data_IF_294173991678
#
_entry.id   IF_294173991678
#
_cell.length_a   1.000
_cell.length_b   1.000
_cell.length_c   1.000
_cell.angle_alpha   90.00
_cell.angle_beta   90.00
_cell.angle_gamma   90.00
#
_symmetry.space_group_name_H-M   'P 1'
#
loop_
_entity.id
_entity.type
_entity.pdbx_description
1 polymer ?
#
# COMPACT_ATOMS: atom_id res chain seq x y z
N UNK A 1 -9.41 2.40 -16.30
CA UNK A 1 -8.40 3.18 -15.69
C UNK A 1 -7.85 2.35 -14.23
N UNK A 2 -6.88 2.75 -14.39
CA UNK A 2 -6.37 2.04 -12.79
C UNK A 2 -5.52 3.23 -12.03
N UNK A 3 -5.50 2.72 -10.51
CA UNK A 3 -5.42 3.59 -9.88
C UNK A 3 -3.68 2.98 -9.22
N UNK A 4 -2.84 3.94 -9.34
CA UNK A 4 -1.16 2.87 -8.78
C UNK A 4 -1.70 3.58 -7.26
N UNK A 5 -0.85 2.46 -6.64
CA UNK A 5 -0.51 2.11 -5.44
C UNK A 5 0.60 2.59 -5.12
N UNK A 6 1.47 3.53 -4.11
CA UNK A 6 2.76 4.01 -3.65
C UNK A 6 2.63 3.97 -2.70
N UNK A 7 4.02 3.78 -1.96
CA UNK A 7 4.55 4.30 -0.52
C UNK A 7 4.32 5.41 -0.36
N UNK A 8 3.33 5.96 0.61
CA UNK A 8 3.06 7.14 0.96
C UNK A 8 4.02 7.93 2.11
N UNK A 9 3.83 8.78 1.69
CA UNK A 9 4.54 9.88 2.85
C UNK A 9 3.67 10.50 3.73
N UNK A 10 3.60 9.93 4.87
CA UNK A 10 3.02 9.98 6.02
C UNK A 10 3.18 11.12 7.41
N UNK A 11 4.68 11.50 7.01
CA UNK A 11 5.14 12.53 7.91
C UNK A 11 6.67 13.22 6.69
N UNK A 12 6.63 14.32 6.98
CA UNK A 12 7.61 15.32 6.39
C UNK A 12 8.61 14.49 5.96
N UNK A 13 9.78 14.21 7.40
CA UNK A 13 11.42 13.78 7.74
C UNK A 13 10.73 11.97 7.32
N UNK A 14 9.56 11.42 6.51
CA UNK A 14 9.82 10.06 5.81
C UNK A 14 9.95 10.00 4.59
N UNK A 15 11.45 9.01 4.37
CA UNK A 15 11.88 8.92 3.42
C UNK A 15 11.63 7.18 2.63
N UNK A 16 10.96 6.31 3.72
CA UNK A 16 10.79 5.07 3.36
C UNK A 16 9.65 4.76 4.25
N UNK A 17 9.42 3.48 3.50
CA UNK A 17 8.27 2.77 4.40
C UNK A 17 8.54 1.13 4.18
N UNK A 18 8.16 0.85 5.81
CA UNK A 18 7.96 -0.80 5.74
C UNK A 18 6.46 -1.48 4.70
N UNK A 19 6.83 -2.19 3.81
CA UNK A 19 4.99 -2.99 3.30
C UNK A 19 5.18 -4.18 4.26
N UNK A 20 4.63 -3.94 5.38
CA UNK A 20 4.75 -5.38 6.33
C UNK A 20 3.89 -6.38 6.00
N UNK A 21 3.09 -6.00 5.21
CA UNK A 21 1.94 -6.91 5.33
C UNK A 21 0.95 -6.30 4.39
N UNK A 22 0.15 -7.64 3.02
CA UNK A 22 -0.91 -6.99 2.37
C UNK A 22 -2.10 -8.03 2.94
N UNK A 23 -3.17 -7.08 2.99
CA UNK A 23 -4.02 -7.54 4.19
C UNK A 23 -5.23 -8.12 2.74
N UNK A 24 -5.03 -7.98 2.01
CA UNK A 24 -6.06 -8.89 0.41
C UNK A 24 -4.88 -9.77 -0.48
N UNK A 25 -5.64 -10.44 -0.76
CA UNK A 25 -5.01 -10.97 -1.95
C UNK A 25 -4.77 -10.28 -3.21
N UNK A 26 -3.82 -11.00 -4.06
CA UNK A 26 -3.52 -10.38 -5.37
C UNK A 26 -4.75 -10.46 -6.28
N UNK A 27 -5.59 -10.17 -6.67
CA UNK A 27 -6.12 -10.07 -7.33
C UNK A 27 -7.69 -10.19 -7.32
N UNK A 28 -7.42 -9.47 -5.41
CA UNK A 28 -9.05 -9.12 -4.86
C UNK A 28 -9.34 -8.29 -5.40
N UNK A 29 -11.28 -8.61 -5.28
CA UNK A 29 -11.86 -7.30 -5.14
C UNK A 29 -12.10 -6.28 -3.82
N UNK A 30 -11.53 -4.96 -4.20
CA UNK A 30 -11.71 -4.06 -2.75
C UNK A 30 -12.85 -2.98 -3.12
N UNK A 31 -13.11 -2.30 -2.40
CA UNK A 31 -14.02 -1.43 -1.88
C UNK A 31 -13.32 -0.02 -1.52
N UNK A 32 -13.62 0.88 -1.93
CA UNK A 32 -12.69 2.58 -1.43
C UNK A 32 -12.70 2.56 -0.07
N UNK A 33 -11.84 2.59 0.68
CA UNK A 33 -11.81 2.56 2.15
C UNK A 33 -11.02 1.32 3.06
N UNK A 34 -11.26 0.14 2.05
CA UNK A 34 -11.15 -1.25 2.73
C UNK A 34 -9.29 -0.83 3.06
N UNK A 35 -9.31 -1.49 4.15
CA UNK A 35 -7.97 -1.39 4.26
C UNK A 35 -7.33 -2.94 3.55
N UNK A 36 -5.95 -2.26 2.75
CA UNK A 36 -5.62 -3.18 1.61
C UNK A 36 -4.13 -3.76 2.50
N UNK A 37 -3.33 -2.67 2.94
CA UNK A 37 -2.17 -3.32 3.49
C UNK A 37 -1.38 -2.29 4.38
N UNK A 38 -0.39 -3.16 5.43
CA UNK A 38 0.19 -2.23 6.56
C UNK A 38 1.41 -2.22 6.16
N UNK A 39 1.47 -0.39 6.52
CA UNK A 39 2.58 0.25 6.44
C UNK A 39 3.05 0.48 7.94
N UNK A 40 4.69 0.12 8.12
CA UNK A 40 5.32 0.72 8.67
C UNK A 40 6.35 1.90 8.71
N UNK A 41 6.16 2.43 9.67
CA UNK A 41 7.31 3.33 9.99
C UNK A 41 8.10 3.03 11.01
N UNK A 42 9.08 4.35 11.90
CA UNK A 42 9.64 4.40 12.84
C UNK A 42 9.13 3.90 14.24
N UNK A 43 7.85 5.05 13.72
CA UNK A 43 6.96 5.42 15.19
C UNK A 43 5.58 4.45 14.88
N UNK A 44 5.27 3.91 14.10
CA UNK A 44 4.09 3.16 14.18
C UNK A 44 3.93 2.41 12.84
N UNK A 45 2.93 1.73 13.18
CA UNK A 45 2.32 0.91 12.13
C UNK A 45 0.98 1.20 11.74
N UNK A 46 0.65 1.23 10.45
CA UNK A 46 -0.88 1.88 10.29
C UNK A 46 -1.57 0.54 8.94
N UNK A 47 -3.05 0.68 9.02
CA UNK A 47 -3.52 0.04 8.04
C UNK A 47 -3.78 1.03 7.06
N UNK A 48 -3.22 0.93 5.49
CA UNK A 48 -4.13 1.82 4.47
C UNK A 48 -4.85 1.70 3.82
N UNK A 49 -5.87 2.30 3.61
CA UNK A 49 -7.37 1.73 3.05
C UNK A 49 -6.81 2.00 1.44
N UNK A 50 -7.89 1.35 0.69
CA UNK A 50 -7.75 1.66 -0.75
C UNK A 50 -8.39 3.19 -1.58
N UNK A 51 -7.70 3.56 -2.13
CA UNK A 51 -8.23 5.00 -2.79
C UNK A 51 -9.36 4.85 -3.83
N UNK A 52 -9.56 3.74 -4.00
CA UNK A 52 -10.82 3.31 -5.18
C UNK A 52 -10.91 2.01 -5.09
N UNK A 53 -12.34 1.84 -5.89
CA UNK A 53 -13.14 0.22 -5.77
C UNK A 53 -12.21 -0.23 -6.93
N UNK A 54 -11.77 -1.64 -7.38
CA UNK A 54 -11.82 -2.25 -7.69
C UNK A 54 -10.72 -3.59 -7.82
N UNK A 55 -10.00 -3.75 -9.20
CA UNK A 55 -9.16 -5.33 -8.69
C UNK A 55 -7.64 -4.89 -8.30
N UNK A 56 -7.25 -5.74 -6.71
CA UNK A 56 -5.98 -5.46 -6.46
C UNK A 56 -5.12 -5.89 -7.17
N UNK A 57 -3.88 -5.90 -7.28
CA UNK A 57 -2.57 -5.92 -8.38
C UNK A 57 -1.67 -5.54 -7.52
N UNK A 58 -0.98 -6.71 -6.70
CA UNK A 58 0.22 -6.62 -6.30
C UNK A 58 1.45 -6.67 -7.05
N UNK A 59 2.61 -6.01 -7.25
CA UNK A 59 3.67 -5.38 -7.77
C UNK A 59 4.64 -5.84 -7.00
N UNK A 60 4.61 -5.78 -5.62
CA UNK A 60 5.78 -6.07 -4.93
C UNK A 60 5.53 -6.60 -3.64
N UNK A 61 6.89 -7.35 -3.42
CA UNK A 61 6.18 -9.02 -2.01
C UNK A 61 6.29 -7.67 -0.76
N UNK A 62 5.53 -8.30 0.23
CA UNK A 62 5.46 -7.68 1.56
C UNK A 62 6.58 -7.83 2.60
N UNK A 63 6.89 -7.10 3.88
CA UNK A 63 8.23 -7.86 4.13
C UNK A 63 9.21 -7.05 3.75
N UNK A 64 9.36 -6.23 3.19
CA UNK A 64 10.72 -5.19 2.74
C UNK A 64 10.24 -3.97 2.72
N UNK A 65 10.69 -3.02 2.86
CA UNK A 65 11.15 -1.54 3.20
C UNK A 65 11.37 -0.71 1.66
N UNK A 66 10.54 -0.11 1.58
CA UNK A 66 10.79 0.81 0.12
C UNK A 66 11.19 2.46 0.05
N UNK A 67 11.55 2.95 -0.70
CA UNK A 67 11.10 4.59 -0.30
C UNK A 67 10.07 4.79 -0.95
N UNK A 68 9.61 5.70 0.04
CA UNK A 68 8.35 6.98 -0.75
C UNK A 68 8.52 6.83 -1.97
N UNK A 69 7.02 6.82 -2.71
CA UNK A 69 6.81 6.79 -4.22
C UNK A 69 7.05 5.46 -4.49
N UNK A 70 7.76 4.57 -4.34
CA UNK A 70 8.03 3.37 -5.12
C UNK A 70 6.43 2.74 -5.24
N UNK A 71 6.39 2.43 -6.65
CA UNK A 71 5.11 1.89 -7.19
C UNK A 71 4.73 -0.08 -6.08
N UNK A 72 3.91 0.21 -5.54
CA UNK A 72 3.98 -1.02 -4.92
C UNK A 72 2.41 -1.62 -5.51
N UNK A 73 1.78 -1.25 -6.06
CA UNK A 73 0.72 -2.35 -7.11
C UNK A 73 -0.33 -1.05 -7.34
N UNK A 74 -1.25 -2.02 -7.81
CA UNK A 74 -2.51 -0.54 -8.58
C UNK A 74 -4.33 -1.43 -8.26
N UNK A 75 -5.07 -0.37 -8.43
CA UNK A 75 -6.34 -0.66 -8.00
C UNK A 75 -7.20 -0.38 -10.26
N UNK A 76 -7.30 -2.03 -10.52
CA UNK A 76 -7.74 -2.01 -11.76
C UNK A 76 -9.47 -1.67 -11.67
#
# INVERSE_FOLDING_TARGET
MSTPLQIPRLEMAMTEGGLAQWLVEDGAQVNEGDPIYVLETEKAAQEIAAPAAGKLVQKVAAGQIYPVGTDIGEIL
#
